data_IF_670262694199
#
_entry.id   IF_670262694199
#
_cell.length_a   1.000
_cell.length_b   1.000
_cell.length_c   1.000
_cell.angle_alpha   90.00
_cell.angle_beta   90.00
_cell.angle_gamma   90.00
#
_symmetry.space_group_name_H-M   'P 1'
#
loop_
_entity.id
_entity.type
_entity.pdbx_description
1 polymer ?
#
# COMPACT_ATOMS: atom_id res chain seq x y z
N UNK A 1 17.55 26.73 -12.94
CA UNK A 1 16.12 26.58 -12.54
C UNK A 1 16.50 24.95 -11.78
N UNK A 2 16.21 25.82 -10.48
CA UNK A 2 16.61 25.21 -9.23
C UNK A 2 15.21 23.76 -9.07
N UNK A 3 15.09 22.99 -9.64
CA UNK A 3 14.61 21.98 -9.43
C UNK A 3 14.08 21.70 -7.89
N UNK A 4 12.83 21.65 -7.26
CA UNK A 4 12.60 21.77 -6.36
C UNK A 4 12.71 19.94 -6.34
N UNK A 5 13.35 19.41 -5.10
CA UNK A 5 13.64 18.04 -4.78
C UNK A 5 12.81 17.12 -4.56
N UNK A 6 12.76 16.50 -5.58
CA UNK A 6 11.59 15.03 -5.75
C UNK A 6 11.03 14.84 -4.12
N UNK A 7 9.83 15.12 -4.28
CA UNK A 7 9.00 14.43 -2.55
C UNK A 7 8.37 13.34 -3.39
N UNK A 8 9.01 12.39 -2.72
CA UNK A 8 8.40 10.96 -2.86
C UNK A 8 6.72 10.90 -2.09
N UNK A 9 6.91 11.16 -0.82
CA UNK A 9 5.49 11.01 -0.25
C UNK A 9 4.65 12.35 0.00
N UNK A 10 3.38 12.06 -0.29
CA UNK A 10 2.52 13.02 -0.09
C UNK A 10 1.23 12.45 0.47
N UNK A 11 0.39 13.38 0.98
CA UNK A 11 -1.23 13.49 1.81
C UNK A 11 -2.14 13.37 0.88
N UNK A 12 -2.83 12.54 0.83
CA UNK A 12 -3.78 11.71 -0.02
C UNK A 12 -5.42 11.88 0.51
N UNK A 13 -6.25 12.56 -0.31
CA UNK A 13 -7.22 12.47 -0.16
C UNK A 13 -7.84 11.16 1.15
N UNK A 14 -8.66 11.45 1.78
CA UNK A 14 -9.17 10.66 2.55
C UNK A 14 -10.96 10.16 2.34
N UNK A 15 -11.42 9.59 2.08
CA UNK A 15 -12.68 9.19 1.43
C UNK A 15 -13.25 8.36 2.66
N UNK A 16 -14.32 8.11 3.10
CA UNK A 16 -15.56 7.53 3.92
C UNK A 16 -16.77 6.54 3.54
N UNK A 17 -16.17 5.25 2.78
CA UNK A 17 -16.98 4.48 2.45
C UNK A 17 -17.42 3.76 3.47
N UNK A 18 -18.71 2.75 2.80
CA UNK A 18 -19.80 1.87 3.39
C UNK A 18 -19.56 0.46 2.75
N UNK A 19 -18.90 -0.11 3.16
CA UNK A 19 -18.96 -1.20 2.35
C UNK A 19 -19.54 -2.40 3.24
N UNK A 20 -20.67 -2.82 2.68
CA UNK A 20 -21.82 -3.99 3.47
C UNK A 20 -22.37 -2.70 4.60
N UNK A 21 -22.48 -3.65 5.68
CA UNK A 21 -22.73 -2.80 7.02
C UNK A 21 -21.73 -2.13 7.72
N UNK A 22 -20.79 -1.93 6.91
CA UNK A 22 -19.26 -1.15 7.71
C UNK A 22 -18.93 -0.10 7.26
N UNK A 23 -18.40 0.86 7.98
CA UNK A 23 -18.04 1.97 7.48
C UNK A 23 -16.80 2.41 7.60
N UNK A 24 -16.18 2.44 6.77
CA UNK A 24 -14.65 2.61 6.77
C UNK A 24 -14.05 3.59 6.04
N UNK A 25 -12.78 4.33 6.68
CA UNK A 25 -11.64 4.92 6.11
C UNK A 25 -11.36 4.72 4.99
N UNK A 26 -10.48 5.21 4.03
CA UNK A 26 -9.93 4.89 2.99
C UNK A 26 -9.06 6.10 2.30
N UNK A 27 -8.06 5.78 2.22
CA UNK A 27 -6.99 6.83 1.40
C UNK A 27 -6.77 6.47 -0.51
N UNK A 28 -6.81 7.73 -0.96
CA UNK A 28 -6.15 7.47 -2.54
C UNK A 28 -5.06 6.62 -2.39
N UNK A 29 -4.83 5.84 -3.41
CA UNK A 29 -3.32 5.26 -3.54
C UNK A 29 -2.89 5.73 -4.91
N UNK A 30 -1.74 6.61 -4.97
CA UNK A 30 -1.13 6.98 -6.12
C UNK A 30 -0.88 5.69 -7.10
N UNK A 31 -1.10 5.95 -8.47
CA UNK A 31 -0.80 5.30 -9.36
C UNK A 31 0.68 4.63 -9.18
N UNK A 32 1.36 5.23 -9.61
CA UNK A 32 2.71 5.62 -9.88
C UNK A 32 3.55 6.14 -9.56
N UNK A 33 5.35 6.18 -9.04
CA UNK A 33 6.47 6.76 -8.15
C UNK A 33 6.05 7.67 -7.19
N UNK A 34 4.92 8.01 -7.06
CA UNK A 34 4.59 8.34 -5.51
C UNK A 34 4.02 7.59 -4.33
N UNK A 35 4.00 7.82 -3.31
CA UNK A 35 3.58 7.19 -1.80
C UNK A 35 2.58 7.98 -1.24
N UNK A 36 1.74 7.78 -0.92
CA UNK A 36 0.41 8.25 0.19
C UNK A 36 1.57 7.69 1.72
N UNK A 37 1.58 9.13 2.39
CA UNK A 37 1.83 8.66 3.61
C UNK A 37 1.33 7.28 4.10
N UNK A 38 0.13 7.23 4.09
CA UNK A 38 -0.73 5.97 4.76
C UNK A 38 -0.27 5.01 3.86
N UNK A 39 -0.04 4.85 2.88
CA UNK A 39 1.23 3.59 2.23
C UNK A 39 2.17 2.91 2.90
N UNK A 40 2.56 4.00 4.30
CA UNK A 40 3.73 3.59 5.40
C UNK A 40 3.65 2.36 6.07
N UNK A 41 1.93 2.55 6.71
CA UNK A 41 2.09 1.64 7.91
C UNK A 41 1.86 -0.02 6.86
N UNK A 42 1.36 -0.16 6.00
CA UNK A 42 1.20 -1.18 4.92
C UNK A 42 2.82 -1.72 4.81
N UNK A 43 3.70 -0.88 4.30
CA UNK A 43 4.80 -1.42 3.82
C UNK A 43 6.08 -1.33 4.95
N UNK A 44 6.00 -0.71 6.01
CA UNK A 44 6.45 -1.20 7.42
C UNK A 44 6.10 -2.60 8.38
N UNK A 45 4.36 -2.39 7.77
CA UNK A 45 4.33 -3.97 7.99
C UNK A 45 4.61 -5.22 7.75
N UNK A 46 4.50 -4.74 6.04
CA UNK A 46 4.89 -5.84 5.10
C UNK A 46 6.37 -5.97 5.11
N UNK A 47 7.37 -5.66 5.51
CA UNK A 47 8.64 -5.02 5.49
C UNK A 47 9.82 -5.76 6.77
N UNK A 48 8.57 -5.62 7.77
CA UNK A 48 8.99 -5.81 9.13
C UNK A 48 9.97 -4.24 9.76
N UNK A 49 9.92 -3.22 9.34
CA UNK A 49 10.43 -2.18 9.35
C UNK A 49 9.65 -1.39 10.48
N UNK A 50 10.57 -0.23 11.05
CA UNK A 50 9.80 0.43 11.84
C UNK A 50 8.81 1.95 10.83
N UNK A 51 7.84 2.13 11.11
CA UNK A 51 7.27 3.63 10.89
C UNK A 51 8.34 4.77 10.10
N UNK A 52 9.00 5.21 11.02
CA UNK A 52 9.99 6.36 10.60
C UNK A 52 10.90 5.66 9.98
N UNK A 53 11.66 4.45 10.46
CA UNK A 53 12.60 4.18 9.43
C UNK A 53 12.40 3.76 8.31
N UNK A 54 10.55 3.17 8.00
CA UNK A 54 9.88 3.05 6.39
C UNK A 54 10.01 4.92 5.78
N UNK A 55 9.12 5.71 6.37
CA UNK A 55 8.99 7.14 6.07
C UNK A 55 10.16 7.74 5.41
N UNK A 56 11.52 7.82 6.34
CA UNK A 56 12.39 7.92 5.87
C UNK A 56 13.43 7.39 4.81
N UNK A 57 13.32 6.39 4.67
CA UNK A 57 13.83 5.55 3.27
C UNK A 57 13.35 6.05 2.32
N UNK A 58 11.69 6.28 2.00
CA UNK A 58 11.21 7.24 1.49
C UNK A 58 11.52 8.46 0.87
N UNK A 59 11.47 8.96 2.19
CA UNK A 59 12.09 10.09 1.65
C UNK A 59 13.31 10.50 1.41
N UNK A 60 14.37 9.70 1.29
CA UNK A 60 15.89 9.57 1.19
C UNK A 60 16.00 9.18 -0.02
N UNK A 61 14.83 8.63 -0.76
CA UNK A 61 15.02 8.54 -2.62
C UNK A 61 15.23 9.61 -3.33
N UNK A 62 15.02 10.78 -2.54
CA UNK A 62 15.51 12.61 -3.12
C UNK A 62 17.11 12.39 -3.63
N UNK A 63 17.36 11.86 -2.97
CA UNK A 63 19.32 11.65 -3.09
C UNK A 63 19.59 10.54 -3.76
N UNK A 64 18.69 9.74 -4.18
CA UNK A 64 19.04 8.99 -5.20
C UNK A 64 19.64 7.51 -4.91
N UNK A 65 19.16 6.98 -3.86
CA UNK A 65 18.94 5.83 -3.27
C UNK A 65 17.75 4.85 -3.12
N UNK A 66 17.51 4.35 -4.15
CA UNK A 66 16.32 3.49 -4.19
C UNK A 66 15.78 2.26 -2.81
N UNK A 67 15.07 3.00 -1.76
CA UNK A 67 14.74 2.16 -0.92
C UNK A 67 13.71 1.12 -1.06
N UNK A 68 12.55 1.66 -1.92
CA UNK A 68 11.06 1.19 -2.29
C UNK A 68 10.69 1.75 -3.84
N UNK A 69 10.61 0.82 -4.31
CA UNK A 69 9.61 1.35 -6.07
C UNK A 69 8.50 0.78 -5.84
N UNK A 70 7.32 1.53 -6.06
CA UNK A 70 5.84 1.22 -6.62
C UNK A 70 5.99 1.45 -8.11
N UNK A 71 5.51 0.27 -8.34
CA UNK A 71 5.62 -0.20 -9.76
C UNK A 71 4.39 -0.06 -10.48
N UNK A 72 3.22 -0.26 -9.80
CA UNK A 72 1.96 -0.01 -9.95
C UNK A 72 0.75 0.23 -8.87
N UNK A 73 -0.33 0.99 -9.11
CA UNK A 73 -1.56 0.41 -8.29
C UNK A 73 -2.65 0.76 -9.23
N UNK A 74 -3.82 -0.48 -9.33
CA UNK A 74 -4.47 -0.53 -10.33
C UNK A 74 -5.95 -1.00 -9.37
N UNK A 75 -7.17 -0.45 -9.56
CA UNK A 75 -8.51 -1.12 -9.54
C UNK A 75 -8.82 -2.68 -10.74
N UNK A 76 -9.20 -3.11 -10.56
CA UNK A 76 -9.41 -4.28 -11.21
C UNK A 76 -11.21 -4.09 -12.12
N UNK A 77 -11.80 -3.95 -11.39
CA UNK A 77 -13.44 -3.37 -11.89
C UNK A 77 -13.04 -2.33 -12.95
N UNK A 78 -11.93 -1.30 -13.08
CA UNK A 78 -11.68 -0.31 -14.00
C UNK A 78 -11.45 -1.02 -14.86
N UNK A 79 -12.36 -0.45 -16.64
CA UNK A 79 -11.86 -0.48 -18.08
C UNK A 79 -10.80 -0.15 -18.29
N UNK A 80 -9.25 -0.51 -18.38
CA UNK A 80 -8.00 -0.16 -18.63
C UNK A 80 -7.99 0.98 -19.54
N UNK A 81 -8.68 1.33 -20.18
CA UNK A 81 -8.71 1.99 -21.35
C UNK A 81 -9.50 3.95 -21.07
N UNK A 82 -10.64 3.32 -20.30
CA UNK A 82 -11.75 4.77 -20.25
C UNK A 82 -12.38 5.56 -18.61
N UNK A 83 -11.64 4.66 -17.55
CA UNK A 83 -11.32 5.61 -16.19
C UNK A 83 -10.73 5.28 -15.25
N UNK A 84 -10.13 6.48 -14.90
CA UNK A 84 -8.93 6.57 -13.89
C UNK A 84 -9.96 6.61 -12.77
N UNK A 85 -10.26 5.26 -12.28
CA UNK A 85 -10.80 4.62 -10.96
C UNK A 85 -9.74 4.84 -10.19
N UNK A 86 -10.08 5.82 -8.70
CA UNK A 86 -9.01 5.86 -7.62
C UNK A 86 -8.86 4.49 -7.16
N UNK A 87 -7.42 4.01 -6.96
CA UNK A 87 -7.54 2.90 -6.19
C UNK A 87 -7.36 3.32 -4.69
N UNK A 88 -8.15 2.69 -4.21
CA UNK A 88 -8.35 2.83 -2.55
C UNK A 88 -7.96 1.89 -1.58
N UNK A 89 -7.33 1.91 -0.60
CA UNK A 89 -7.01 1.06 0.60
C UNK A 89 -7.65 1.54 1.69
N UNK A 90 -7.91 1.03 2.83
CA UNK A 90 -8.65 1.35 4.71
C UNK A 90 -7.20 2.31 4.90
N UNK A 91 -7.32 3.14 5.73
CA UNK A 91 -6.17 3.45 6.45
C UNK A 91 -6.29 3.19 7.62
N UNK A 92 -4.98 2.07 7.94
CA UNK A 92 -4.56 1.64 8.94
C UNK A 92 -4.63 2.39 10.27
N UNK A 93 -4.46 3.50 10.16
CA UNK A 93 -4.33 4.22 11.35
C UNK A 93 -5.80 4.53 12.10
N UNK A 94 -6.98 5.06 10.72
CA UNK A 94 -8.18 5.15 11.46
C UNK A 94 -9.17 4.28 11.23
N UNK A 95 -9.15 2.99 11.01
CA UNK A 95 -9.82 2.01 11.47
C UNK A 95 -9.14 1.26 12.37
N UNK A 96 -10.34 0.41 12.79
CA UNK A 96 -10.01 -0.62 13.55
C UNK A 96 -9.53 -1.91 12.82
N UNK A 97 -8.35 -2.31 13.37
CA UNK A 97 -7.28 -3.24 12.29
C UNK A 97 -7.22 -4.46 13.60
N UNK A 98 -7.62 -5.68 12.58
CA UNK A 98 -6.67 -7.12 13.44
C UNK A 98 -5.92 -7.60 12.39
N UNK A 99 -5.34 -8.83 12.25
CA UNK A 99 -4.54 -9.44 11.70
C UNK A 99 -4.04 -10.38 11.72
N UNK A 100 -3.82 -11.63 10.72
CA UNK A 100 -3.08 -12.61 10.55
C UNK A 100 -2.40 -13.26 9.95
N UNK A 101 -1.96 -13.90 9.85
CA UNK A 101 -0.17 -13.97 9.49
C UNK A 101 -0.24 -15.72 9.00
N UNK A 102 0.25 -15.57 7.64
CA UNK A 102 0.90 -17.03 7.16
C UNK A 102 1.98 -17.19 6.51
N UNK A 103 2.61 -17.57 6.98
CA UNK A 103 4.25 -18.33 6.65
C UNK A 103 4.82 -19.35 5.65
N UNK A 104 5.28 -19.44 4.64
CA UNK A 104 5.44 -20.11 4.02
C UNK A 104 6.78 -20.16 3.58
N UNK A 105 7.55 -21.35 3.03
CA UNK A 105 9.20 -21.42 2.98
C UNK A 105 9.34 -20.14 2.69
N UNK A 106 9.11 -19.29 1.23
CA UNK A 106 9.87 -17.81 0.43
C UNK A 106 8.71 -17.44 0.01
N UNK A 107 7.68 -17.21 1.33
CA UNK A 107 6.49 -16.76 0.84
C UNK A 107 5.96 -15.97 2.13
N UNK A 108 5.02 -14.66 2.58
CA UNK A 108 4.74 -14.24 3.54
C UNK A 108 3.22 -13.84 2.99
N UNK A 109 2.15 -14.22 3.57
CA UNK A 109 0.75 -13.43 3.39
C UNK A 109 0.49 -12.82 4.78
N UNK A 110 0.22 -11.54 4.95
CA UNK A 110 -0.17 -10.69 5.83
C UNK A 110 -2.03 -10.78 5.54
N UNK A 111 -2.64 -10.85 5.91
CA UNK A 111 -4.30 -10.43 5.93
C UNK A 111 -4.81 -9.74 7.30
N UNK A 112 -5.37 -8.87 6.37
CA UNK A 112 -6.10 -7.75 7.40
C UNK A 112 -7.17 -7.62 7.64
N UNK A 113 -7.98 -7.50 8.65
CA UNK A 113 -8.96 -7.46 8.83
C UNK A 113 -9.54 -5.78 9.21
N UNK A 114 -10.57 -5.41 8.50
CA UNK A 114 -11.19 -3.99 9.14
C UNK A 114 -12.74 -4.15 9.45
N UNK A 115 -12.54 -3.94 10.90
CA UNK A 115 -13.94 -4.07 11.97
C UNK A 115 -14.11 -5.29 11.70
N UNK A 116 -15.61 -5.46 11.31
CA UNK A 116 -16.39 -6.50 10.75
C UNK A 116 -15.70 -6.94 9.54
N UNK A 117 -15.00 -6.51 8.81
CA UNK A 117 -14.64 -7.19 7.47
C UNK A 117 -13.61 -7.95 7.85
N UNK A 118 -13.51 -9.55 7.23
CA UNK A 118 -12.56 -10.33 7.46
C UNK A 118 -11.74 -10.47 6.45
N UNK A 119 -10.33 -10.55 6.08
CA UNK A 119 -8.99 -10.40 4.83
C UNK A 119 -9.71 -9.42 4.09
N UNK A 120 -9.96 -8.38 4.74
CA UNK A 120 -10.75 -7.64 3.53
C UNK A 120 -9.47 -6.99 2.73
N UNK A 121 -8.07 -6.69 3.25
CA UNK A 121 -6.97 -6.76 2.23
C UNK A 121 -5.98 -7.61 2.61
N UNK A 122 -5.01 -8.11 1.47
CA UNK A 122 -4.07 -9.09 1.76
C UNK A 122 -2.96 -8.69 1.44
N UNK A 123 -1.88 -8.82 1.69
CA UNK A 123 -0.50 -8.02 1.60
C UNK A 123 0.50 -9.41 1.30
N UNK A 124 0.53 -10.25 -0.20
CA UNK A 124 1.67 -10.94 -0.47
C UNK A 124 3.18 -10.65 -0.59
N UNK A 125 3.76 -11.08 0.15
CA UNK A 125 5.08 -10.55 0.50
C UNK A 125 6.43 -11.94 -0.11
N UNK A 126 7.17 -11.60 -1.22
CA UNK A 126 7.98 -12.73 -1.77
C UNK A 126 9.44 -12.35 -1.77
N UNK A 127 9.97 -13.21 -1.05
CA UNK A 127 11.60 -13.02 -0.86
C UNK A 127 12.50 -13.27 -2.27
N UNK A 128 12.89 -12.61 -2.81
CA UNK A 128 13.84 -12.66 -4.11
C UNK A 128 15.38 -12.53 -3.73
N UNK A 129 16.10 -12.83 -4.40
CA UNK A 129 17.48 -12.56 -3.96
C UNK A 129 18.34 -11.49 -3.65
N UNK A 130 17.30 -10.58 -4.12
CA UNK A 130 17.95 -8.73 -4.49
C UNK A 130 16.79 -7.37 -4.33
N UNK A 131 15.76 -8.33 -3.67
CA UNK A 131 14.55 -7.34 -3.22
C UNK A 131 13.80 -8.32 -2.58
N UNK A 132 12.75 -7.51 -1.83
CA UNK A 132 11.26 -8.20 -1.27
C UNK A 132 9.83 -7.72 -2.18
N UNK A 133 9.46 -8.31 -2.84
CA UNK A 133 8.18 -7.96 -3.80
C UNK A 133 7.16 -7.89 -2.81
N UNK A 134 6.42 -7.32 -2.56
CA UNK A 134 5.32 -6.66 -2.42
C UNK A 134 3.99 -6.34 -2.85
N UNK A 135 3.10 -7.16 -2.61
CA UNK A 135 1.79 -6.93 -3.85
C UNK A 135 0.59 -6.90 -2.71
N UNK A 136 -0.07 -5.77 -2.70
CA UNK A 136 -1.45 -5.50 -1.36
C UNK A 136 -3.06 -5.50 -2.93
N UNK A 137 -3.27 -6.87 -2.05
CA UNK A 137 -4.75 -6.80 -3.13
C UNK A 137 -5.64 -6.28 -1.98
N UNK A 138 -6.74 -5.16 -2.38
CA UNK A 138 -8.08 -5.16 -1.51
C UNK A 138 -9.28 -6.11 -2.06
N UNK A 139 -9.85 -6.65 -1.18
CA UNK A 139 -11.36 -7.10 -1.59
C UNK A 139 -12.52 -6.46 -2.19
N UNK A 140 -13.15 -6.96 -2.91
CA UNK A 140 -14.60 -5.88 -3.48
C UNK A 140 -15.30 -4.89 -2.00
N UNK A 141 -15.65 -3.95 -2.21
CA UNK A 141 -15.94 -3.51 -3.60
C UNK A 141 -15.67 -3.24 -4.70
N UNK A 142 -14.46 -2.41 -4.21
CA UNK A 142 -13.29 -1.68 -5.13
C UNK A 142 -12.03 -2.54 -5.13
N UNK A 143 -11.88 -3.85 -5.78
CA UNK A 143 -11.09 -4.69 -6.05
C UNK A 143 -9.91 -4.07 -6.57
N UNK A 144 -8.87 -3.42 -6.04
CA UNK A 144 -7.46 -2.97 -6.17
C UNK A 144 -6.09 -3.97 -6.34
N UNK A 145 -4.91 -3.81 -6.87
CA UNK A 145 -3.89 -4.15 -6.52
C UNK A 145 -2.75 -2.74 -6.70
N UNK A 146 -1.80 -3.17 -5.83
CA UNK A 146 -0.58 -2.35 -5.66
C UNK A 146 0.61 -3.21 -5.32
N UNK A 147 1.44 -2.96 -6.41
CA UNK A 147 2.80 -3.80 -6.32
C UNK A 147 3.95 -3.03 -5.94
N UNK A 148 4.89 -3.32 -4.94
CA UNK A 148 6.27 -2.76 -4.73
C UNK A 148 7.23 -3.48 -5.06
N UNK A 149 8.45 -3.11 -4.78
CA UNK A 149 9.60 -3.58 -4.93
C UNK A 149 10.60 -3.16 -3.72
N UNK A 150 11.14 -4.04 -2.87
CA UNK A 150 11.47 -2.92 -1.76
C UNK A 150 12.92 -3.49 -1.73
N UNK A 151 14.01 -3.05 -1.97
CA UNK A 151 15.41 -3.32 -1.68
C UNK A 151 16.45 -3.14 -0.32
N UNK A 152 15.62 -2.80 0.67
CA UNK A 152 16.17 -3.11 2.01
C UNK A 152 16.64 -4.65 2.23
#
# INVERSE_FOLDING_TARGET
>A
MATLPVEYLRTTRLFRERVGDSEIISFEVPTHKYFSRNEIPYLATALDVDLRKMENSISDMKYGRVAVEKLWAYRLDSQLLRENKKVLLPDLASNPIDGEVEEYEDSKILKIHVGNLREFVRIFIRTRQSFKEVVIYRKPPHPALVRYVAYL
#
